data_IF_030678881105
#
_entry.id   IF_030678881105
#
_cell.length_a   1.000
_cell.length_b   1.000
_cell.length_c   1.000
_cell.angle_alpha   90.00
_cell.angle_beta   90.00
_cell.angle_gamma   90.00
#
_symmetry.space_group_name_H-M   'P 1'
#
loop_
_entity.id
_entity.type
_entity.pdbx_description
1 polymer ?
#
# COMPACT_ATOMS: atom_id res chain seq x y z
N UNK A 1 -10.50 -12.32 -2.99
CA UNK A 1 -11.84 -11.63 -2.54
C UNK A 1 -12.89 -11.61 -3.44
N UNK A 2 -12.71 -11.12 -5.17
CA UNK A 2 -13.57 -11.81 -6.14
C UNK A 2 -14.18 -12.42 -6.20
N UNK A 3 -13.72 -13.83 -5.93
CA UNK A 3 -15.24 -15.00 -5.82
C UNK A 3 -16.35 -14.61 -5.13
N UNK A 4 -16.21 -14.63 -3.80
CA UNK A 4 -17.11 -13.92 -3.08
C UNK A 4 -17.88 -13.61 -3.45
N UNK A 5 -17.65 -11.68 -3.64
CA UNK A 5 -18.60 -10.68 -4.17
C UNK A 5 -19.18 -11.44 -5.37
N UNK A 6 -18.69 -12.43 -6.36
CA UNK A 6 -19.32 -12.94 -7.86
C UNK A 6 -20.34 -13.73 -6.90
N UNK A 7 -20.65 -14.35 -6.35
CA UNK A 7 -21.08 -15.31 -5.65
C UNK A 7 -22.45 -14.67 -4.99
N UNK A 8 -22.39 -13.45 -4.44
CA UNK A 8 -23.29 -12.57 -3.92
C UNK A 8 -23.87 -11.96 -5.05
N UNK A 9 -23.24 -11.36 -5.52
CA UNK A 9 -24.02 -10.83 -6.59
C UNK A 9 -24.97 -11.38 -7.81
N UNK A 10 -24.48 -13.38 -7.54
CA UNK A 10 -24.93 -13.97 -8.51
C UNK A 10 -26.59 -14.24 -7.90
N UNK A 11 -26.51 -14.52 -6.49
CA UNK A 11 -27.10 -14.92 -5.63
C UNK A 11 -28.38 -14.03 -5.24
N UNK A 12 -27.91 -12.64 -5.69
CA UNK A 12 -28.88 -11.37 -5.68
C UNK A 12 -29.95 -11.16 -7.29
N UNK A 13 -29.67 -12.37 -8.06
CA UNK A 13 -30.25 -12.89 -9.14
C UNK A 13 -31.30 -13.87 -9.20
N UNK A 14 -30.92 -14.44 -7.98
CA UNK A 14 -31.84 -15.86 -7.84
C UNK A 14 -33.14 -15.11 -7.68
N UNK A 15 -33.97 -16.25 -8.11
CA UNK A 15 -35.84 -16.49 -8.37
C UNK A 15 -36.31 -16.34 -6.45
N UNK A 16 -35.80 -17.32 -5.85
CA UNK A 16 -36.43 -18.14 -4.71
C UNK A 16 -35.10 -17.34 -3.10
N UNK A 17 -34.47 -15.90 -3.86
CA UNK A 17 -33.50 -15.30 -2.82
C UNK A 17 -34.19 -15.41 -1.00
N UNK A 18 -35.00 -14.64 -1.51
CA UNK A 18 -36.12 -13.88 -0.37
C UNK A 18 -36.44 -15.19 0.61
N UNK A 19 -36.68 -15.99 0.11
CA UNK A 19 -37.14 -17.42 1.21
C UNK A 19 -36.25 -18.41 1.49
N UNK A 20 -35.00 -18.27 0.55
CA UNK A 20 -33.77 -18.91 1.16
C UNK A 20 -33.04 -17.80 1.89
N UNK A 21 -33.17 -16.93 1.78
CA UNK A 21 -32.39 -16.01 2.74
C UNK A 21 -32.61 -16.18 4.17
N UNK A 22 -34.52 -15.82 4.22
CA UNK A 22 -35.04 -16.55 5.11
C UNK A 22 -34.56 -17.22 6.33
N UNK A 23 -34.83 -18.48 5.59
CA UNK A 23 -34.24 -20.32 6.36
C UNK A 23 -32.83 -19.60 6.94
N UNK A 24 -31.90 -19.16 6.01
CA UNK A 24 -30.50 -19.11 6.57
C UNK A 24 -30.62 -17.74 8.05
N UNK A 25 -31.00 -16.71 7.80
CA UNK A 25 -31.23 -15.91 8.37
C UNK A 25 -31.99 -16.37 10.07
N UNK A 26 -33.13 -17.17 10.08
CA UNK A 26 -33.65 -17.98 11.09
C UNK A 26 -32.45 -19.06 11.65
N UNK A 27 -32.35 -19.85 10.99
CA UNK A 27 -31.53 -20.53 11.55
C UNK A 27 -30.06 -20.01 11.91
N UNK A 28 -29.55 -19.17 11.51
CA UNK A 28 -28.29 -18.31 12.22
C UNK A 28 -28.63 -17.29 13.46
N UNK A 29 -29.74 -16.90 13.45
CA UNK A 29 -30.59 -16.21 14.74
C UNK A 29 -30.69 -17.21 15.65
N UNK A 30 -30.81 -18.04 15.39
CA UNK A 30 -31.41 -19.81 16.69
C UNK A 30 -29.81 -20.33 16.85
N UNK A 31 -28.96 -20.16 16.28
CA UNK A 31 -27.58 -21.09 16.51
C UNK A 31 -26.90 -19.82 17.40
N UNK A 32 -27.20 -17.92 16.93
CA UNK A 32 -26.47 -17.06 17.70
C UNK A 32 -27.01 -17.20 19.09
N UNK A 33 -28.44 -17.26 19.64
CA UNK A 33 -28.93 -17.17 20.73
C UNK A 33 -28.82 -18.48 21.59
N UNK A 34 -28.25 -19.31 20.81
CA UNK A 34 -28.04 -20.98 21.82
C UNK A 34 -26.91 -20.38 22.13
N UNK A 35 -26.22 -19.56 21.48
CA UNK A 35 -24.64 -19.27 21.94
C UNK A 35 -23.99 -21.09 21.38
N UNK A 36 -24.55 -22.03 21.08
CA UNK A 36 -24.01 -23.43 20.58
C UNK A 36 -24.20 -23.68 19.29
N UNK A 37 -23.71 -24.72 18.42
CA UNK A 37 -23.35 -24.86 17.39
C UNK A 37 -23.01 -26.66 17.02
N UNK A 38 -23.62 -27.61 17.30
CA UNK A 38 -23.52 -28.76 17.47
C UNK A 38 -23.67 -29.26 15.82
N UNK A 39 -23.78 -28.75 14.27
CA UNK A 39 -24.54 -28.88 13.26
C UNK A 39 -24.54 -28.49 12.48
N UNK A 40 -25.28 -28.55 11.03
CA UNK A 40 -26.09 -28.10 10.40
C UNK A 40 -27.70 -28.40 10.99
N UNK A 41 -28.52 -27.25 11.53
CA UNK A 41 -29.82 -27.79 12.03
C UNK A 41 -30.73 -28.70 10.74
N UNK A 42 -31.22 -29.95 10.82
CA UNK A 42 -32.31 -30.43 10.67
C UNK A 42 -33.68 -29.84 10.20
N UNK A 43 -33.92 -28.66 11.48
CA UNK A 43 -34.85 -27.64 11.13
C UNK A 43 -34.57 -27.05 9.38
N UNK A 44 -33.92 -26.50 8.75
CA UNK A 44 -33.57 -25.97 7.89
C UNK A 44 -33.64 -27.36 7.05
N UNK A 45 -33.40 -28.45 6.39
CA UNK A 45 -33.94 -29.38 5.96
C UNK A 45 -35.05 -29.65 5.62
N UNK A 46 -35.85 -29.28 6.86
CA UNK A 46 -37.18 -29.44 7.05
C UNK A 46 -38.47 -28.52 6.76
N UNK A 47 -37.55 -27.19 6.89
CA UNK A 47 -38.15 -25.93 5.86
C UNK A 47 -37.84 -26.00 4.45
N UNK A 48 -37.14 -26.40 4.21
CA UNK A 48 -36.37 -26.60 2.53
C UNK A 48 -37.55 -27.47 1.93
N UNK A 49 -37.30 -28.81 2.48
CA UNK A 49 -38.15 -29.94 2.42
C UNK A 49 -39.87 -29.34 2.18
N UNK A 50 -40.58 -28.22 2.56
CA UNK A 50 -41.52 -27.52 2.80
C UNK A 50 -41.78 -27.17 1.49
N UNK A 51 -41.14 -25.90 1.74
CA UNK A 51 -40.73 -25.67 -0.32
C UNK A 51 -41.07 -26.24 -1.48
N UNK A 52 -40.86 -27.35 -1.50
CA UNK A 52 -41.19 -28.08 -2.56
C UNK A 52 -40.01 -27.70 -3.98
N UNK A 53 -39.04 -26.39 -3.76
CA UNK A 53 -37.52 -26.22 -4.85
C UNK A 53 -37.45 -27.44 -5.85
N UNK A 54 -37.53 -27.48 -6.80
CA UNK A 54 -36.89 -28.58 -7.74
C UNK A 54 -35.21 -28.12 -7.43
N UNK A 55 -34.87 -29.25 -8.59
CA UNK A 55 -33.92 -29.38 -8.78
C UNK A 55 -32.87 -28.25 -9.47
N UNK A 56 -33.62 -27.59 -10.62
CA UNK A 56 -32.92 -26.60 -11.39
C UNK A 56 -33.23 -25.33 -10.62
N UNK A 57 -34.47 -25.00 -9.63
CA UNK A 57 -34.82 -23.88 -9.26
C UNK A 57 -33.48 -23.96 -8.00
N UNK A 58 -32.89 -24.72 -7.81
CA UNK A 58 -31.74 -25.09 -6.26
C UNK A 58 -30.03 -24.73 -7.23
N UNK A 59 -30.09 -25.01 -8.16
CA UNK A 59 -28.87 -24.77 -8.77
C UNK A 59 -28.37 -23.25 -9.12
N UNK A 60 -27.07 -22.90 -9.31
CA UNK A 60 -26.11 -22.17 -9.31
C UNK A 60 -24.88 -22.12 -9.63
N UNK A 61 -24.34 -21.32 -10.64
CA UNK A 61 -23.17 -21.06 -10.87
C UNK A 61 -22.01 -21.74 -10.20
N UNK A 62 -22.02 -21.17 -9.05
CA UNK A 62 -21.63 -21.39 -7.81
C UNK A 62 -21.76 -23.03 -7.01
N UNK A 63 -22.34 -23.84 -7.09
CA UNK A 63 -23.03 -25.01 -6.61
C UNK A 63 -24.49 -24.68 -6.24
N UNK A 64 -25.27 -25.78 -6.09
CA UNK A 64 -26.30 -26.33 -5.50
C UNK A 64 -26.93 -26.05 -4.24
N UNK A 65 -27.51 -24.88 -3.88
CA UNK A 65 -28.10 -24.60 -2.72
C UNK A 65 -28.88 -25.34 -1.75
N UNK A 66 -29.68 -26.28 -2.68
CA UNK A 66 -30.53 -27.51 -1.89
C UNK A 66 -29.75 -28.45 -1.37
N UNK A 67 -28.97 -28.91 -2.00
CA UNK A 67 -27.86 -29.65 -1.41
C UNK A 67 -26.93 -28.64 -0.26
N UNK A 68 -26.85 -27.70 -0.55
CA UNK A 68 -26.10 -27.26 0.39
C UNK A 68 -27.10 -26.60 1.56
N UNK A 69 -28.16 -26.41 2.01
CA UNK A 69 -28.89 -26.59 2.85
C UNK A 69 -29.59 -27.45 3.55
N UNK A 70 -29.26 -28.53 2.83
CA UNK A 70 -29.70 -29.98 3.35
C UNK A 70 -28.38 -30.62 4.32
N UNK A 71 -27.40 -30.22 3.58
CA UNK A 71 -26.26 -31.46 4.02
C UNK A 71 -25.51 -30.59 5.42
N UNK A 72 -25.15 -28.94 4.90
CA UNK A 72 -24.46 -27.46 5.48
C UNK A 72 -23.46 -27.56 4.87
N UNK A 73 -22.03 -26.82 5.07
CA UNK A 73 -21.36 -26.39 4.26
C UNK A 73 -20.11 -27.62 4.30
N UNK A 74 -20.05 -28.11 3.05
CA UNK A 74 -18.17 -29.01 3.24
C UNK A 74 -17.57 -28.43 2.35
N UNK A 75 -17.40 -27.74 1.58
CA UNK A 75 -16.68 -27.27 0.44
C UNK A 75 -16.43 -25.65 1.13
N UNK A 76 -15.54 -24.98 0.70
CA UNK A 76 -14.94 -23.91 0.26
C UNK A 76 -16.09 -22.89 -0.45
N UNK A 77 -16.61 -23.54 -1.57
CA UNK A 77 -17.57 -23.11 -2.49
C UNK A 77 -18.96 -22.69 -1.77
N UNK A 78 -19.19 -24.17 -1.00
CA UNK A 78 -20.47 -23.76 0.12
C UNK A 78 -20.46 -22.93 1.52
N UNK A 79 -19.23 -22.84 1.67
CA UNK A 79 -19.20 -21.44 2.96
C UNK A 79 -19.45 -20.22 2.24
N UNK A 80 -18.92 -19.78 1.13
CA UNK A 80 -19.09 -19.18 -0.06
C UNK A 80 -20.47 -18.48 -0.12
N UNK A 81 -21.05 -19.70 -0.68
CA UNK A 81 -22.73 -19.58 -0.78
C UNK A 81 -23.38 -19.31 0.27
N UNK A 82 -23.03 -19.79 1.33
CA UNK A 82 -23.88 -19.88 2.76
C UNK A 82 -24.00 -18.65 3.15
N UNK A 83 -22.11 -17.76 3.51
CA UNK A 83 -21.86 -16.41 3.45
C UNK A 83 -22.79 -15.63 3.25
N UNK A 84 -22.89 -15.52 2.04
CA UNK A 84 -23.80 -14.22 0.77
C UNK A 84 -25.36 -15.01 0.99
N UNK A 85 -25.88 -15.71 1.32
CA UNK A 85 -27.11 -15.93 1.88
C UNK A 85 -27.39 -15.49 3.00
N UNK A 86 -26.73 -15.34 3.99
CA UNK A 86 -26.64 -15.04 5.23
C UNK A 86 -26.32 -13.71 5.29
N UNK A 87 -25.06 -13.22 4.52
CA UNK A 87 -25.74 -11.00 4.00
C UNK A 87 -26.42 -11.01 3.73
N UNK A 88 -27.28 -11.60 2.38
CA UNK A 88 -28.90 -11.17 2.34
C UNK A 88 -29.50 -11.46 3.08
N UNK A 89 -29.91 -12.61 4.00
CA UNK A 89 -30.89 -12.31 5.14
C UNK A 89 -30.75 -11.29 6.21
N UNK A 90 -29.57 -11.20 6.84
CA UNK A 90 -29.26 -9.46 7.03
C UNK A 90 -29.08 -8.04 6.36
N UNK A 91 -29.45 -8.32 5.17
CA UNK A 91 -30.04 -6.97 4.52
C UNK A 91 -31.53 -6.79 4.72
N UNK A 92 -31.93 -8.22 4.73
CA UNK A 92 -33.71 -7.98 5.16
C UNK A 92 -34.04 -7.61 6.44
N UNK A 93 -33.53 -7.87 7.34
CA UNK A 93 -32.99 -7.51 8.99
C UNK A 93 -33.67 -5.85 8.85
N UNK A 94 -34.69 -5.62 9.85
CA UNK A 94 -34.41 -4.23 10.56
C UNK A 94 -33.47 -4.30 11.47
N UNK A 95 -32.87 -3.42 11.08
CA UNK A 95 -31.67 -2.83 11.62
C UNK A 95 -31.49 -1.48 11.85
N UNK A 96 -32.98 -0.60 12.41
CA UNK A 96 -33.51 0.94 12.33
C UNK A 96 -32.76 1.57 13.24
N UNK A 97 -32.54 0.76 14.48
CA UNK A 97 -31.76 1.84 15.30
C UNK A 97 -30.24 1.14 15.98
N UNK A 98 -29.61 1.39 17.16
CA UNK A 98 -28.11 1.31 17.54
C UNK A 98 -28.01 0.11 18.02
N UNK A 99 -29.21 0.06 19.13
CA UNK A 99 -29.39 -1.38 19.73
C UNK A 99 -29.62 -2.81 19.06
N UNK A 100 -30.29 -2.54 17.86
CA UNK A 100 -30.69 -3.20 16.58
C UNK A 100 -29.53 -4.15 15.87
N UNK A 101 -28.70 -2.77 15.19
CA UNK A 101 -27.06 -3.15 14.96
C UNK A 101 -25.90 -3.48 15.77
N UNK A 102 -26.19 -3.61 17.61
CA UNK A 102 -25.24 -3.94 18.17
C UNK A 102 -25.27 -5.25 18.60
N UNK A 103 -26.75 -5.23 18.38
CA UNK A 103 -27.16 -7.05 18.79
C UNK A 103 -26.72 -7.92 17.84
N UNK A 104 -26.98 -7.36 16.41
CA UNK A 104 -26.42 -7.82 15.17
C UNK A 104 -25.14 -8.15 15.17
N UNK A 105 -24.52 -6.98 15.47
CA UNK A 105 -22.99 -7.18 15.26
C UNK A 105 -22.45 -8.20 16.01
N UNK A 106 -23.07 -8.39 17.47
CA UNK A 106 -23.07 -9.15 18.67
C UNK A 106 -22.88 -10.44 17.88
N UNK A 107 -24.29 -10.92 17.45
CA UNK A 107 -24.61 -12.40 16.80
C UNK A 107 -23.51 -12.53 15.94
N UNK A 108 -23.43 -11.53 14.74
CA UNK A 108 -22.37 -12.13 13.70
C UNK A 108 -21.02 -12.26 13.88
N UNK A 109 -20.41 -11.84 14.93
CA UNK A 109 -19.02 -11.97 15.56
C UNK A 109 -18.77 -13.29 16.26
N UNK A 110 -19.82 -13.56 16.77
CA UNK A 110 -20.10 -14.57 17.24
C UNK A 110 -20.34 -16.03 16.53
N UNK A 111 -20.78 -15.95 15.69
CA UNK A 111 -21.53 -16.61 14.43
C UNK A 111 -20.21 -16.84 13.54
N UNK A 112 -19.59 -15.81 13.19
CA UNK A 112 -18.45 -16.39 12.31
C UNK A 112 -17.12 -16.54 12.91
N UNK A 113 -16.76 -16.63 14.83
CA UNK A 113 -15.97 -16.91 15.62
C UNK A 113 -16.11 -18.69 15.67
N UNK A 114 -17.06 -18.83 15.42
CA UNK A 114 -17.50 -20.07 15.56
C UNK A 114 -18.13 -21.33 14.91
N UNK A 115 -18.88 -20.86 13.86
CA UNK A 115 -19.44 -21.85 12.68
C UNK A 115 -19.15 -20.88 11.49
N UNK A 116 -19.79 -21.87 10.10
CA UNK A 116 -18.97 -21.84 9.12
C UNK A 116 -20.22 -20.44 8.64
N UNK A 117 -21.05 -19.38 9.27
CA UNK A 117 -21.61 -18.33 8.56
C UNK A 117 -20.89 -17.04 8.77
N UNK A 118 -20.58 -16.60 7.82
CA UNK A 118 -19.17 -15.36 7.73
C UNK A 118 -19.80 -14.59 6.64
N UNK A 119 -21.34 -13.76 6.91
CA UNK A 119 -21.49 -12.75 6.68
C UNK A 119 -20.88 -11.20 6.55
N UNK A 120 -19.42 -11.19 7.59
CA UNK A 120 -19.17 -10.04 7.53
C UNK A 120 -18.49 -9.92 6.11
N UNK A 121 -17.83 -10.33 5.62
CA UNK A 121 -17.50 -9.97 4.04
C UNK A 121 -17.97 -9.20 2.98
N UNK A 122 -19.14 -9.77 3.33
CA UNK A 122 -20.44 -8.77 2.73
C UNK A 122 -20.77 -7.67 2.80
N UNK A 123 -20.82 -7.10 3.94
CA UNK A 123 -21.37 -6.27 4.62
C UNK A 123 -21.78 -4.73 3.87
N UNK A 124 -20.31 -4.25 3.38
CA UNK A 124 -19.98 -3.12 2.45
C UNK A 124 -21.28 -3.30 1.62
N UNK A 125 -21.95 -4.63 0.52
CA UNK A 125 -22.28 -4.68 -0.32
C UNK A 125 -23.92 -4.59 -0.29
N UNK A 126 -24.21 -5.83 1.63
CA UNK A 126 -25.48 -6.31 1.70
C UNK A 126 -26.82 -5.22 2.13
N UNK A 127 -25.35 -4.33 2.92
CA UNK A 127 -26.47 -3.09 4.05
C UNK A 127 -26.63 -1.61 3.20
N UNK A 128 -25.65 -1.61 2.38
CA UNK A 128 -25.24 -0.22 1.52
C UNK A 128 -24.55 0.72 2.55
N UNK A 129 -24.03 1.81 1.91
CA UNK A 129 -23.29 2.72 2.83
C UNK A 129 -23.58 2.97 4.04
N UNK A 130 -25.01 3.55 4.50
CA UNK A 130 -25.65 3.94 5.41
C UNK A 130 -25.08 3.21 6.54
N UNK A 131 -26.31 2.34 6.51
CA UNK A 131 -26.13 0.98 7.13
C UNK A 131 -25.14 0.11 8.04
N UNK A 132 -24.19 -0.26 6.85
CA UNK A 132 -22.89 -0.88 7.05
C UNK A 132 -22.12 0.29 7.47
N UNK A 133 -22.06 1.69 7.84
CA UNK A 133 -21.21 2.74 8.20
C UNK A 133 -21.27 2.08 9.58
N UNK A 134 -22.65 2.47 10.10
CA UNK A 134 -23.43 1.71 11.35
C UNK A 134 -23.12 0.82 11.97
N UNK A 135 -23.31 0.11 11.09
CA UNK A 135 -22.74 -1.59 11.41
C UNK A 135 -21.24 -1.90 12.07
N UNK A 136 -20.39 -0.97 11.25
CA UNK A 136 -18.85 -1.09 10.76
C UNK A 136 -18.59 -0.63 12.40
N UNK A 137 -19.67 0.53 12.83
CA UNK A 137 -18.89 1.27 14.20
C UNK A 137 -19.63 0.21 15.38
N UNK A 138 -20.48 -0.50 15.14
CA UNK A 138 -21.13 -1.60 16.03
C UNK A 138 -20.15 -2.35 16.52
N UNK A 139 -19.53 -2.86 15.16
CA UNK A 139 -18.20 -4.00 15.23
C UNK A 139 -17.46 -3.51 15.92
N UNK A 140 -16.55 -2.23 15.60
CA UNK A 140 -15.39 -1.73 16.39
C UNK A 140 -15.59 -1.49 17.11
N UNK A 141 -17.00 -0.99 17.96
CA UNK A 141 -17.22 -1.24 19.33
C UNK A 141 -17.15 -2.39 20.32
N UNK A 142 -17.67 -3.57 19.84
CA UNK A 142 -17.31 -5.18 20.15
C UNK A 142 -15.76 -5.24 20.28
N UNK A 143 -15.19 -4.81 19.56
CA UNK A 143 -13.97 -4.90 19.34
C UNK A 143 -13.03 -4.51 19.91
N UNK A 144 -13.46 -3.82 20.71
CA UNK A 144 -12.57 -2.26 21.42
C UNK A 144 -12.56 -2.86 22.95
N UNK A 145 -13.39 -3.75 23.12
CA UNK A 145 -13.80 -4.79 24.25
C UNK A 145 -13.50 -5.68 24.59
N UNK A 146 -12.17 -5.99 23.74
CA UNK A 146 -11.72 -7.76 23.76
C UNK A 146 -10.74 -7.39 25.13
N UNK A 147 -10.28 -6.84 25.59
CA UNK A 147 -9.20 -6.24 26.93
C UNK A 147 -10.65 -6.36 28.66
N UNK A 148 -11.59 -5.91 28.44
CA UNK A 148 -12.63 -6.02 29.44
C UNK A 148 -13.48 -7.43 29.28
N UNK A 149 -12.62 -8.23 29.08
CA UNK A 149 -13.42 -10.02 29.27
C UNK A 149 -14.77 -9.72 28.32
N UNK A 150 -15.46 -9.37 27.83
CA UNK A 150 -16.92 -9.03 27.27
C UNK A 150 -17.19 -9.54 25.96
N UNK A 151 -15.80 -10.00 25.22
CA UNK A 151 -15.80 -10.65 24.18
C UNK A 151 -14.65 -11.73 24.16
N UNK A 152 -15.06 -12.62 23.30
CA UNK A 152 -13.96 -13.83 22.95
C UNK A 152 -12.59 -13.46 22.01
N UNK A 153 -11.49 -13.59 22.48
CA UNK A 153 -10.91 -13.21 21.11
C UNK A 153 -10.80 -13.71 19.94
N UNK A 154 -11.29 -14.88 19.68
CA UNK A 154 -11.75 -15.00 18.39
C UNK A 154 -12.57 -14.17 17.79
N UNK A 155 -13.80 -13.92 18.67
CA UNK A 155 -14.81 -12.56 17.82
C UNK A 155 -13.65 -11.64 17.29
N UNK A 156 -13.26 -11.32 18.46
CA UNK A 156 -12.30 -9.74 18.36
C UNK A 156 -11.39 -9.82 17.58
N UNK A 157 -10.49 -11.17 17.02
CA UNK A 157 -9.71 -11.57 15.63
C UNK A 157 -10.52 -11.28 14.39
N UNK A 158 -11.47 -11.77 14.20
CA UNK A 158 -12.60 -11.65 13.41
C UNK A 158 -12.93 -10.89 13.09
N UNK A 159 -13.45 -10.53 13.91
CA UNK A 159 -14.04 -8.51 13.80
C UNK A 159 -13.04 -7.75 13.20
N UNK A 160 -12.35 -7.37 13.94
CA UNK A 160 -10.61 -7.16 12.89
C UNK A 160 -10.49 -7.09 11.79
N UNK A 161 -9.94 -8.28 11.49
CA UNK A 161 -9.87 -9.18 10.43
C UNK A 161 -10.86 -8.69 9.25
N UNK A 162 -12.21 -8.32 9.54
CA UNK A 162 -13.41 -7.92 8.75
C UNK A 162 -13.27 -6.19 8.31
N UNK A 163 -12.88 -5.71 9.51
CA UNK A 163 -12.74 -4.23 9.46
C UNK A 163 -11.67 -3.62 8.57
N UNK A 164 -10.31 -4.61 8.64
CA UNK A 164 -9.59 -4.39 7.70
C UNK A 164 -9.55 -4.76 6.01
N UNK A 165 -10.36 -5.87 6.55
CA UNK A 165 -10.52 -6.12 4.47
C UNK A 165 -11.97 -5.37 4.14
N UNK A 166 -12.57 -4.72 4.69
CA UNK A 166 -13.54 -3.41 3.95
C UNK A 166 -13.13 -2.63 3.24
N UNK A 167 -13.72 -2.08 2.15
CA UNK A 167 -13.50 -1.52 1.09
C UNK A 167 -13.88 0.24 2.06
N UNK A 168 -15.04 -0.26 2.89
CA UNK A 168 -15.74 1.28 3.63
C UNK A 168 -14.62 2.18 3.81
N UNK A 169 -14.95 3.22 3.46
CA UNK A 169 -13.74 4.34 4.45
C UNK A 169 -14.13 4.49 5.60
N UNK A 170 -15.33 4.33 6.19
CA UNK A 170 -15.52 4.38 7.57
C UNK A 170 -14.71 2.95 8.40
N UNK A 171 -14.94 2.07 7.64
CA UNK A 171 -14.37 0.74 7.98
C UNK A 171 -12.69 0.68 8.38
N UNK A 172 -12.04 1.74 7.09
CA UNK A 172 -10.64 2.03 7.42
C UNK A 172 -10.06 2.98 8.23
N UNK A 173 -10.90 4.28 8.63
CA UNK A 173 -11.02 4.87 9.78
C UNK A 173 -10.77 4.17 10.94
N UNK A 174 -12.06 3.81 11.44
CA UNK A 174 -12.19 2.26 12.74
C UNK A 174 -10.46 1.41 12.77
N UNK A 175 -10.66 0.96 11.83
CA UNK A 175 -9.38 0.08 11.85
C UNK A 175 -7.66 1.00 11.82
N UNK A 176 -7.71 2.12 11.78
CA UNK A 176 -6.43 2.70 12.18
C UNK A 176 -6.85 3.69 13.52
N UNK A 177 -8.02 3.62 14.06
CA UNK A 177 -8.27 4.17 15.36
C UNK A 177 -8.08 3.00 16.43
N UNK A 178 -9.19 1.52 15.94
CA UNK A 178 -8.71 0.56 16.83
C UNK A 178 -7.50 0.00 16.84
N UNK A 179 -6.72 0.36 16.09
CA UNK A 179 -4.82 -0.11 16.14
C UNK A 179 -3.88 0.59 17.05
N UNK A 180 -4.78 1.87 17.41
CA UNK A 180 -4.30 2.68 18.33
C UNK A 180 -4.08 2.76 19.85
N UNK A 181 -5.88 1.83 19.92
CA UNK A 181 -6.79 2.00 20.98
C UNK A 181 -6.23 0.80 21.93
N UNK A 182 -6.74 -0.61 20.95
CA UNK A 182 -6.44 -1.82 21.73
C UNK A 182 -5.13 -2.46 22.19
N UNK A 183 -4.33 -3.01 23.04
CA UNK A 183 -3.12 -3.68 23.09
C UNK A 183 -2.53 -4.89 22.97
N UNK A 184 -3.72 -5.69 22.76
CA UNK A 184 -3.68 -7.22 22.34
C UNK A 184 -2.93 -7.10 20.57
N UNK A 185 -1.65 -7.77 21.05
CA UNK A 185 -1.19 -7.81 19.25
C UNK A 185 -1.46 -8.55 18.43
N UNK A 186 -2.38 -9.56 18.59
CA UNK A 186 -2.75 -10.30 17.50
C UNK A 186 -4.18 -9.72 17.02
N UNK A 187 -4.88 -8.93 17.88
CA UNK A 187 -5.73 -8.17 17.17
C UNK A 187 -5.53 -6.96 16.14
N UNK A 188 -3.97 -6.41 17.31
CA UNK A 188 -3.40 -5.01 15.93
C UNK A 188 -3.08 -5.66 14.77
N UNK A 189 -2.89 -7.07 14.95
CA UNK A 189 -1.98 -7.76 13.23
C UNK A 189 -3.41 -7.91 12.78
N UNK A 190 -4.17 -8.45 12.93
CA UNK A 190 -5.39 -8.45 12.30
C UNK A 190 -5.80 -7.72 11.88
N UNK A 191 -6.08 -6.57 12.46
CA UNK A 191 -6.29 -5.12 11.92
C UNK A 191 -5.55 -4.50 10.47
N UNK A 192 -4.83 -5.46 9.92
CA UNK A 192 -4.06 -5.31 9.03
C UNK A 192 -2.51 -5.16 9.44
N UNK A 193 -1.60 -4.12 8.23
CA UNK A 193 -0.66 -3.06 8.45
C UNK A 193 -1.47 -1.64 7.87
N UNK A 194 -0.97 -0.63 8.87
CA UNK A 194 -1.24 0.59 8.45
C UNK A 194 -0.67 0.95 7.24
N UNK A 195 -1.30 0.53 5.75
CA UNK A 195 -0.36 0.90 4.58
C UNK A 195 -0.23 2.66 4.92
N UNK A 196 1.35 2.24 5.03
CA UNK A 196 1.70 3.23 4.92
C UNK A 196 2.58 3.86 3.72
N UNK A 197 2.69 5.31 3.43
CA UNK A 197 3.22 5.62 2.03
C UNK A 197 4.09 4.28 1.01
N UNK A 198 3.12 4.09 0.10
CA UNK A 198 4.42 3.57 -0.67
C UNK A 198 4.74 3.92 -1.51
N UNK A 199 6.19 4.23 -2.13
CA UNK A 199 7.21 5.34 -3.02
C UNK A 199 7.90 4.47 -3.81
N UNK A 200 7.84 4.63 -5.09
CA UNK A 200 8.08 3.91 -6.30
C UNK A 200 10.09 5.17 -6.71
N UNK A 201 10.64 4.19 -6.80
CA UNK A 201 12.15 5.02 -6.74
C UNK A 201 12.99 4.06 -7.81
N UNK A 202 14.40 4.67 -7.73
CA UNK A 202 15.71 3.49 -8.25
C UNK A 202 16.86 3.76 -7.21
N UNK A 203 17.03 2.73 -7.03
CA UNK A 203 18.07 2.34 -6.04
C UNK A 203 19.76 3.12 -6.35
N UNK A 204 20.17 3.91 -5.44
CA UNK A 204 21.19 4.87 -5.98
C UNK A 204 22.44 4.39 -5.07
N UNK A 205 23.36 4.70 -5.80
CA UNK A 205 24.43 4.07 -4.80
C UNK A 205 24.56 5.12 -3.55
N UNK A 206 25.20 4.79 -2.57
CA UNK A 206 24.68 5.24 -0.97
C UNK A 206 25.96 6.20 -1.59
N UNK A 207 25.89 7.73 -0.64
CA UNK A 207 26.49 8.61 -0.86
C UNK A 207 28.24 8.17 -0.40
N UNK A 208 29.28 8.67 -0.87
CA UNK A 208 30.55 9.02 -0.25
C UNK A 208 30.94 9.82 0.70
N UNK A 209 31.82 9.71 0.95
CA UNK A 209 32.55 10.93 1.98
C UNK A 209 33.27 11.55 1.33
N UNK A 210 33.10 12.57 1.71
CA UNK A 210 33.75 13.95 0.66
C UNK A 210 35.15 13.64 0.04
N UNK A 211 36.06 13.08 1.28
CA UNK A 211 37.80 12.54 1.23
C UNK A 211 37.80 11.24 0.44
N UNK A 212 36.92 10.78 0.41
CA UNK A 212 36.94 9.33 -0.38
C UNK A 212 36.75 9.76 -2.23
N UNK A 213 35.91 10.64 -1.97
CA UNK A 213 35.32 11.47 -3.41
C UNK A 213 36.11 12.42 -4.23
N UNK A 214 37.00 13.02 -2.86
CA UNK A 214 38.36 14.04 -3.63
C UNK A 214 39.48 13.10 -3.88
N UNK A 215 40.02 11.41 -3.05
CA UNK A 215 40.62 11.17 -3.76
C UNK A 215 40.17 10.31 -5.06
N UNK A 216 39.17 9.58 -5.25
CA UNK A 216 38.89 8.96 -6.78
C UNK A 216 38.85 10.16 -7.69
N UNK A 217 38.59 11.29 -7.03
CA UNK A 217 38.15 12.48 -8.52
C UNK A 217 39.89 12.48 -8.65
N UNK A 218 40.74 12.78 -7.90
CA UNK A 218 42.36 13.16 -8.16
C UNK A 218 43.11 12.26 -8.68
N UNK A 219 42.59 10.88 -8.28
CA UNK A 219 43.43 9.63 -9.36
C UNK A 219 42.23 9.33 -10.70
N UNK A 220 41.46 10.04 -11.38
CA UNK A 220 40.71 9.88 -12.66
C UNK A 220 39.65 8.94 -12.73
N UNK A 221 39.63 7.94 -11.06
CA UNK A 221 38.88 6.55 -10.80
C UNK A 221 37.87 7.07 -10.84
N UNK A 222 37.18 8.50 -10.46
CA UNK A 222 35.96 8.50 -10.11
C UNK A 222 35.06 8.67 -11.64
N UNK A 223 35.83 9.05 -12.55
CA UNK A 223 35.47 9.56 -13.92
C UNK A 223 35.11 8.26 -14.69
N UNK A 224 36.70 7.39 -14.28
CA UNK A 224 36.32 5.89 -14.97
C UNK A 224 35.04 5.48 -14.43
N UNK A 225 34.54 4.91 -13.20
CA UNK A 225 33.59 4.44 -12.36
C UNK A 225 32.29 5.37 -12.80
N UNK A 226 32.32 6.20 -13.29
CA UNK A 226 30.79 7.00 -13.64
C UNK A 226 30.29 7.00 -14.60
N UNK A 227 31.22 6.70 -15.67
CA UNK A 227 31.41 6.37 -17.13
C UNK A 227 31.14 5.03 -17.03
N UNK A 228 31.92 4.05 -16.70
CA UNK A 228 31.23 2.76 -16.63
C UNK A 228 29.97 2.77 -16.32
N UNK A 229 29.25 3.06 -15.15
CA UNK A 229 28.22 2.99 -14.88
C UNK A 229 27.00 3.60 -15.81
N UNK A 230 27.19 5.22 -16.22
CA UNK A 230 26.58 5.68 -17.53
C UNK A 230 26.59 5.00 -18.39
N UNK A 231 27.55 4.02 -19.30
CA UNK A 231 27.28 3.08 -19.53
C UNK A 231 26.35 1.89 -19.49
N UNK A 232 27.15 1.44 -18.65
CA UNK A 232 26.22 0.18 -18.18
C UNK A 232 24.39 0.24 -18.10
N UNK A 233 23.91 1.96 -17.77
CA UNK A 233 22.79 2.37 -17.80
C UNK A 233 22.26 2.39 -19.50
N UNK A 234 23.28 3.03 -19.78
CA UNK A 234 22.84 2.95 -21.74
C UNK A 234 22.39 1.78 -22.55
N UNK A 235 23.78 1.16 -22.47
CA UNK A 235 24.15 -0.06 -23.48
C UNK A 235 23.50 -1.18 -22.78
N UNK A 236 22.98 -1.28 -21.33
CA UNK A 236 22.82 -2.55 -21.03
C UNK A 236 21.19 -2.20 -20.80
N UNK A 237 20.95 -1.40 -20.78
CA UNK A 237 19.67 -1.13 -20.46
C UNK A 237 19.21 -1.15 -18.58
N UNK A 238 20.27 -1.15 -17.64
CA UNK A 238 20.49 -1.84 -16.49
C UNK A 238 19.36 -1.27 -15.20
N UNK A 239 18.60 -1.38 -15.02
CA UNK A 239 17.72 -0.44 -14.13
C UNK A 239 17.59 -1.25 -12.66
N UNK A 240 17.70 -0.35 -11.58
CA UNK A 240 17.15 -1.01 -10.55
C UNK A 240 16.34 -0.20 -9.77
N UNK A 241 14.56 -0.50 -9.85
CA UNK A 241 13.53 -0.31 -9.12
C UNK A 241 13.64 -0.44 -7.76
N UNK A 242 13.24 0.09 -6.65
CA UNK A 242 13.22 0.16 -5.68
C UNK A 242 11.65 0.86 -5.12
N UNK A 243 11.04 0.51 -4.70
CA UNK A 243 9.92 0.47 -3.37
C UNK A 243 9.87 0.75 -2.49
N UNK A 244 9.37 1.33 -1.60
CA UNK A 244 9.61 1.53 -0.62
C UNK A 244 8.36 1.94 0.25
N UNK A 245 7.90 1.00 1.38
CA UNK A 245 7.05 1.21 1.98
C UNK A 245 7.34 1.43 3.21
N UNK A 246 7.05 3.09 3.88
CA UNK A 246 6.98 3.61 4.90
C UNK A 246 5.64 2.42 5.91
N UNK A 247 6.02 2.85 7.06
CA UNK A 247 5.08 1.75 8.08
C UNK A 247 5.51 2.97 9.74
N UNK A 248 4.56 2.57 9.99
CA UNK A 248 4.98 2.93 11.85
C UNK A 248 6.09 2.49 12.20
N UNK A 249 6.19 1.02 11.85
CA UNK A 249 7.04 0.27 12.72
C UNK A 249 8.52 -0.01 12.29
N UNK A 250 8.61 0.98 10.76
CA UNK A 250 9.83 1.13 10.07
C UNK A 250 9.78 1.11 8.38
N UNK A 251 10.60 0.88 7.89
CA UNK A 251 10.59 1.24 6.48
C UNK A 251 11.27 -0.05 5.66
N UNK A 252 10.36 -0.60 4.84
CA UNK A 252 10.20 -1.64 4.44
C UNK A 252 11.05 -1.10 2.70
N UNK A 253 12.12 -1.90 2.05
CA UNK A 253 12.46 -1.73 0.58
C UNK A 253 13.11 -2.99 0.08
N UNK A 254 11.56 -2.82 -1.21
CA UNK A 254 11.86 -3.81 -2.29
C UNK A 254 12.92 -3.48 -3.12
N UNK A 255 14.11 -4.15 -3.47
CA UNK A 255 14.83 -3.51 -4.20
C UNK A 255 14.60 -4.63 -5.96
N UNK A 256 14.37 -4.79 -7.22
CA UNK A 256 15.14 -5.58 -8.50
C UNK A 256 15.96 -4.55 -9.03
N UNK A 257 17.19 -5.91 -9.40
CA UNK A 257 18.14 -5.33 -10.71
C UNK A 257 17.31 -6.15 -11.97
N UNK A 258 16.95 -5.24 -13.06
CA UNK A 258 16.64 -5.78 -13.78
C UNK A 258 18.14 -5.19 -14.96
N UNK A 259 18.07 -6.67 -15.91
CA UNK A 259 19.22 -6.16 -17.07
C UNK A 259 17.91 -6.20 -18.52
N UNK A 260 18.08 -5.51 -19.45
CA UNK A 260 16.99 -5.77 -21.08
C UNK A 260 15.51 -6.32 -20.26
N UNK A 261 15.08 -5.98 -19.28
CA UNK A 261 13.81 -6.07 -19.02
C UNK A 261 13.86 -7.50 -18.02
N UNK A 262 15.03 -8.43 -17.47
CA UNK A 262 14.59 -9.54 -16.66
C UNK A 262 15.58 -9.24 -15.57
N UNK A 263 14.49 -9.46 -14.76
CA UNK A 263 14.70 -9.56 -13.19
C UNK A 263 16.13 -10.59 -13.11
N UNK A 264 17.24 -10.19 -12.53
CA UNK A 264 18.48 -10.63 -12.12
C UNK A 264 18.53 -10.71 -10.68
N UNK A 265 18.34 -9.78 -9.92
CA UNK A 265 18.52 -10.25 -8.57
C UNK A 265 17.19 -9.35 -7.75
N UNK A 266 16.90 -10.14 -6.83
CA UNK A 266 15.50 -9.37 -5.84
C UNK A 266 16.65 -9.18 -4.99
N UNK A 267 15.92 -8.25 -4.01
CA UNK A 267 16.17 -8.01 -2.63
C UNK A 267 15.63 -7.31 -1.48
N UNK A 268 15.27 -7.66 -0.66
CA UNK A 268 13.97 -7.04 0.50
C UNK A 268 14.96 -6.46 1.93
N UNK A 269 15.14 -5.46 2.34
CA UNK A 269 15.45 -5.12 3.64
C UNK A 269 14.58 -4.20 4.31
N UNK A 270 14.09 -4.32 5.20
CA UNK A 270 13.11 -3.96 6.73
C UNK A 270 14.23 -3.24 7.19
N UNK A 271 14.25 -1.95 7.63
CA UNK A 271 14.72 -1.17 8.72
C UNK A 271 13.91 -0.86 9.45
N UNK A 272 13.86 -1.43 11.44
CA UNK A 272 13.11 -1.49 11.96
C UNK A 272 12.97 0.44 12.39
N UNK A 273 12.04 1.21 12.43
CA UNK A 273 12.19 2.27 13.43
C UNK A 273 13.02 2.89 14.60
N UNK A 274 13.39 1.87 15.47
CA UNK A 274 14.56 1.49 16.36
C UNK A 274 15.83 1.56 16.07
N UNK A 275 16.12 0.74 14.95
CA UNK A 275 17.04 1.14 13.81
C UNK A 275 18.00 1.90 13.27
N UNK A 276 16.87 2.18 12.56
CA UNK A 276 16.73 3.74 11.66
C UNK A 276 17.26 5.06 12.48
N UNK A 277 18.61 5.57 12.04
CA UNK A 277 19.62 6.54 13.21
C UNK A 277 18.67 7.83 12.40
N UNK A 278 18.75 7.97 10.77
CA UNK A 278 18.60 9.46 10.29
C UNK A 278 17.74 8.52 8.30
N UNK A 279 16.62 9.71 8.50
CA UNK A 279 15.81 9.72 7.44
C UNK A 279 15.84 10.87 6.36
N UNK A 280 16.31 11.00 5.96
CA UNK A 280 16.25 12.27 5.40
C UNK A 280 16.09 12.62 3.36
N UNK A 281 15.23 13.90 3.21
CA UNK A 281 14.68 13.99 1.71
C UNK A 281 16.51 14.88 0.83
N UNK A 282 17.48 14.15 0.65
CA UNK A 282 18.74 15.13 0.27
C UNK A 282 18.00 15.51 -1.28
N UNK A 283 17.91 17.13 -1.30
CA UNK A 283 18.13 17.66 -2.36
C UNK A 283 19.34 17.18 -3.17
N UNK A 284 19.38 16.92 -4.30
CA UNK A 284 20.38 16.64 -5.03
C UNK A 284 21.58 17.49 -5.78
N UNK A 285 22.58 17.68 -5.17
CA UNK A 285 23.84 18.62 -5.44
C UNK A 285 22.88 20.30 -5.41
N UNK A 286 22.62 20.51 -4.25
CA UNK A 286 22.78 21.93 -4.13
C UNK A 286 23.55 23.09 -4.61
N UNK A 287 25.16 22.60 -5.09
CA UNK A 287 25.72 23.13 -5.83
C UNK A 287 26.38 22.66 -6.63
N UNK A 288 25.53 21.48 -7.43
CA UNK A 288 26.12 21.17 -8.84
C UNK A 288 26.01 22.31 -9.68
N UNK A 289 24.91 23.08 -9.84
CA UNK A 289 24.58 24.20 -10.11
C UNK A 289 25.59 25.26 -10.26
N UNK A 290 26.05 25.49 -9.34
CA UNK A 290 27.70 26.69 -8.66
C UNK A 290 28.80 25.69 -9.16
N UNK A 291 29.09 24.73 -9.20
CA UNK A 291 30.59 24.20 -9.78
C UNK A 291 30.50 24.00 -10.93
N UNK A 292 29.47 23.38 -11.88
CA UNK A 292 28.95 23.82 -13.18
C UNK A 292 29.23 25.24 -13.71
N UNK A 293 29.00 25.86 -12.88
CA UNK A 293 28.82 27.99 -13.23
C UNK A 293 30.27 27.89 -12.98
N UNK A 294 31.25 27.96 -11.71
CA UNK A 294 32.61 27.62 -11.65
C UNK A 294 33.47 27.16 -12.82
N UNK A 295 33.29 26.11 -13.05
CA UNK A 295 33.93 25.30 -14.18
C UNK A 295 33.86 26.07 -15.79
N UNK A 296 32.35 26.25 -15.93
CA UNK A 296 32.33 27.02 -17.30
C UNK A 296 33.01 28.42 -17.14
N UNK A 297 33.15 29.28 -16.16
CA UNK A 297 33.47 29.96 -15.92
C UNK A 297 35.26 30.22 -15.75
N UNK A 298 35.61 29.21 -14.87
CA UNK A 298 37.22 29.10 -15.51
C UNK A 298 37.24 28.86 -16.67
N UNK A 299 36.71 27.47 -17.83
CA UNK A 299 36.68 26.98 -19.35
C UNK A 299 36.76 28.55 -20.04
N UNK A 300 35.36 29.24 -19.77
CA UNK A 300 35.38 30.46 -20.88
C UNK A 300 36.42 31.76 -20.19
N UNK A 301 36.41 31.22 -19.39
CA UNK A 301 37.42 32.70 -19.09
C UNK A 301 39.23 32.19 -19.51
N UNK A 302 39.41 31.22 -19.34
CA UNK A 302 40.63 30.67 -20.22
C UNK A 302 40.83 30.68 -21.44
N UNK A 303 39.67 30.04 -22.36
CA UNK A 303 39.46 30.08 -23.83
C UNK A 303 39.50 31.32 -24.17
N UNK A 304 38.81 32.34 -23.37
CA UNK A 304 38.13 34.23 -23.91
C UNK A 304 39.67 34.90 -23.41
N UNK A 305 40.39 34.59 -22.47
CA UNK A 305 41.68 35.45 -22.65
C UNK A 305 42.68 35.09 -23.34
N UNK A 306 43.18 33.90 -24.07
CA UNK A 306 43.49 33.60 -24.30
C UNK A 306 43.90 34.00 -26.18
N UNK A 307 42.23 34.07 -26.25
CA UNK A 307 41.77 34.32 -27.45
C UNK A 307 41.64 35.79 -27.53
N UNK A 308 41.41 36.35 -26.60
CA UNK A 308 41.46 38.01 -26.63
C UNK A 308 43.25 38.39 -26.91
N UNK A 309 44.16 37.92 -25.96
CA UNK A 309 45.46 38.09 -25.68
C UNK A 309 45.94 37.88 -27.51
N UNK A 310 45.99 37.28 -27.94
CA UNK A 310 46.18 36.79 -29.23
C UNK A 310 45.61 37.62 -30.64
N UNK A 311 44.85 38.25 -29.98
CA UNK A 311 43.57 38.87 -30.92
C UNK A 311 44.17 40.44 -31.04
N UNK A 312 44.87 40.97 -29.39
CA UNK A 312 45.09 41.98 -29.76
C UNK A 312 46.51 41.92 -29.66
N UNK A 313 47.61 40.67 -29.81
CA UNK A 313 48.57 40.66 -30.68
C UNK A 313 48.65 40.71 -32.04
N UNK A 314 47.75 40.13 -32.37
CA UNK A 314 47.69 39.77 -34.48
C UNK A 314 46.83 41.30 -34.57
N UNK A 315 46.17 42.28 -33.91
CA UNK A 315 45.52 43.30 -34.19
C UNK A 315 44.12 42.87 -34.90
N UNK A 316 43.68 41.65 -34.79
CA UNK A 316 42.62 40.93 -34.88
C UNK A 316 41.04 41.56 -34.48
N UNK A 317 40.06 42.24 -35.13
CA UNK A 317 38.91 42.63 -35.06
C UNK A 317 37.86 41.72 -34.41
N UNK A 318 37.90 40.40 -35.38
CA UNK A 318 37.50 39.10 -35.46
C UNK A 318 37.66 38.24 -34.39
N UNK A 319 38.93 38.20 -34.02
CA UNK A 319 39.20 37.27 -33.04
C UNK A 319 39.18 38.09 -31.17
N UNK A 320 38.72 39.16 -31.32
CA UNK A 320 38.39 39.69 -30.17
C UNK A 320 37.16 39.34 -29.61
N UNK A 321 36.07 39.85 -31.10
CA UNK A 321 34.83 39.22 -30.75
C UNK A 321 34.80 38.13 -30.69
N UNK A 322 35.38 37.28 -31.16
CA UNK A 322 34.98 36.00 -31.18
C UNK A 322 35.42 35.08 -29.46
N UNK A 323 36.40 36.00 -29.52
CA UNK A 323 36.55 35.60 -26.88
C UNK A 323 35.64 36.30 -26.57
N UNK A 324 35.12 37.24 -27.12
CA UNK A 324 34.04 38.17 -26.13
C UNK A 324 32.73 37.05 -26.10
N UNK A 325 32.48 36.47 -26.84
CA UNK A 325 31.21 35.84 -27.37
C UNK A 325 31.53 34.48 -26.85
N UNK A 326 32.51 33.55 -26.90
CA UNK A 326 32.91 32.45 -25.52
C UNK A 326 32.61 33.14 -24.10
N UNK A 327 33.60 33.93 -23.95
CA UNK A 327 32.91 34.36 -22.20
C UNK A 327 31.75 34.84 -22.07
N UNK A 328 30.72 35.49 -22.79
CA UNK A 328 29.70 35.65 -22.50
C UNK A 328 28.34 34.33 -22.77
N UNK A 329 28.74 33.80 -24.05
CA UNK A 329 28.49 32.06 -24.02
C UNK A 329 28.23 31.24 -22.70
N UNK A 330 29.84 31.36 -21.69
CA UNK A 330 30.38 30.50 -21.29
C UNK A 330 29.22 31.15 -19.52
N UNK A 331 28.91 32.02 -19.53
CA UNK A 331 28.29 32.89 -18.21
C UNK A 331 27.02 32.22 -18.71
N UNK A 332 26.49 32.57 -19.76
CA UNK A 332 24.62 32.46 -20.30
C UNK A 332 24.53 30.58 -20.09
N UNK A 333 25.10 29.85 -20.48
CA UNK A 333 25.70 28.30 -20.17
C UNK A 333 25.44 27.94 -18.75
N UNK A 334 26.82 28.38 -17.85
CA UNK A 334 26.20 28.56 -16.03
C UNK A 334 24.81 29.11 -15.65
N UNK A 335 24.24 30.39 -16.20
CA UNK A 335 22.95 30.63 -15.56
C UNK A 335 22.03 29.91 -15.92
N UNK A 336 21.91 29.50 -16.88
CA UNK A 336 20.99 27.97 -17.74
C UNK A 336 21.15 26.68 -16.65
N UNK A 337 22.45 26.51 -16.59
CA UNK A 337 22.77 25.25 -15.82
C UNK A 337 22.11 25.24 -14.63
N UNK A 338 22.88 26.37 -14.09
CA UNK A 338 22.75 26.84 -12.05
C UNK A 338 20.96 27.19 -11.97
N UNK A 339 19.86 27.66 -12.98
CA UNK A 339 18.68 28.12 -12.82
C UNK A 339 17.58 26.85 -13.08
N UNK A 340 18.19 26.08 -13.78
CA UNK A 340 16.54 25.05 -14.74
C UNK A 340 17.38 23.42 -13.83
N UNK A 341 18.59 23.68 -13.12
CA UNK A 341 18.58 21.74 -13.42
C UNK A 341 18.40 21.27 -12.17
N UNK A 342 18.03 21.95 -10.87
CA UNK A 342 17.52 21.46 -9.28
C UNK A 342 16.19 21.57 -9.55
N UNK A 343 15.08 22.14 -10.20
CA UNK A 343 14.00 22.36 -9.79
C UNK A 343 12.94 21.53 -10.95
N UNK A 344 13.52 21.41 -12.22
CA UNK A 344 12.36 21.15 -12.83
C UNK A 344 11.84 19.51 -12.90
N UNK A 345 12.04 19.11 -12.31
CA UNK A 345 11.11 17.56 -12.14
C UNK A 345 10.76 17.17 -10.72
N UNK A 346 10.40 18.01 -9.66
CA UNK A 346 9.88 17.16 -8.51
C UNK A 346 10.41 16.31 -7.69
N UNK A 347 11.51 15.55 -8.55
CA UNK A 347 11.71 14.43 -7.69
C UNK A 347 13.20 14.49 -6.73
N UNK A 348 13.37 13.70 -5.93
CA UNK A 348 13.67 13.74 -4.96
C UNK A 348 14.69 12.67 -4.54
N UNK A 349 15.85 12.62 -3.55
CA UNK A 349 16.42 11.59 -3.12
C UNK A 349 15.85 11.18 -1.96
N UNK A 350 15.48 10.18 -1.25
CA UNK A 350 15.64 9.58 0.10
C UNK A 350 17.06 8.91 0.93
N UNK A 351 17.50 9.35 1.76
CA UNK A 351 18.53 8.65 2.32
C UNK A 351 18.14 8.15 3.77
N UNK A 352 18.17 6.65 3.71
CA UNK A 352 17.71 6.01 5.23
C UNK A 352 18.86 5.32 5.28
N UNK A 353 19.63 5.82 6.92
CA UNK A 353 20.75 5.38 7.30
C UNK A 353 20.32 4.60 8.86
N UNK A 354 20.66 3.49 8.48
CA UNK A 354 20.20 2.66 9.41
C UNK A 354 21.41 1.99 10.54
N UNK A 355 21.52 1.40 11.56
CA UNK A 355 22.07 1.61 12.74
C UNK A 355 23.49 0.70 12.65
N UNK A 356 22.87 -0.48 11.42
CA UNK A 356 23.74 -1.26 11.42
C UNK A 356 23.48 -1.72 9.97
N UNK A 357 24.43 -1.79 9.32
CA UNK A 357 24.65 -1.74 7.56
C UNK A 357 24.63 -0.96 6.70
N UNK A 358 24.48 -0.54 5.78
CA UNK A 358 24.72 0.32 4.45
C UNK A 358 23.99 1.28 4.27
N UNK A 359 24.08 2.73 4.19
CA UNK A 359 23.09 3.53 4.39
C UNK A 359 22.58 3.12 2.71
N UNK A 360 21.33 3.02 2.64
CA UNK A 360 20.56 3.06 1.78
C UNK A 360 19.80 4.44 1.03
N UNK A 361 19.81 4.74 -0.32
CA UNK A 361 19.66 5.83 -0.70
C UNK A 361 19.02 5.79 -2.76
N UNK A 362 17.35 6.45 -2.36
CA UNK A 362 16.49 5.92 -3.37
C UNK A 362 16.38 7.56 -4.14
N UNK A 363 16.77 7.35 -5.29
CA UNK A 363 16.21 8.68 -6.09
C UNK A 363 15.27 8.42 -7.27
N UNK A 364 14.66 9.51 -7.74
CA UNK A 364 13.67 9.02 -8.22
C UNK A 364 11.83 9.94 -7.70
N UNK A 365 12.13 9.82 -6.36
CA UNK A 365 10.93 10.02 -5.36
C UNK A 365 9.99 11.04 -5.77
N UNK A 366 9.22 11.59 -5.58
CA UNK A 366 7.70 12.45 -5.47
C UNK A 366 8.29 13.52 -4.60
N UNK A 367 8.44 14.33 -4.13
CA UNK A 367 9.21 15.34 -3.08
C UNK A 367 7.99 15.38 -2.10
N UNK A 368 6.72 15.52 -2.47
CA UNK A 368 5.47 15.80 -1.60
C UNK A 368 5.08 14.64 -0.63
N UNK A 369 5.10 13.79 -1.32
CA UNK A 369 4.85 12.47 -0.50
C UNK A 369 5.90 11.67 0.05
N UNK A 370 7.45 11.89 -0.33
CA UNK A 370 8.36 11.93 0.08
C UNK A 370 8.33 12.59 2.15
N UNK A 371 8.22 13.96 1.69
CA UNK A 371 8.18 14.52 3.29
C UNK A 371 6.84 13.98 3.81
N UNK A 372 5.92 13.79 3.08
CA UNK A 372 4.75 13.15 4.14
C UNK A 372 4.98 11.90 4.78
N UNK A 373 5.81 10.88 3.61
CA UNK A 373 5.95 9.91 4.20
C UNK A 373 7.29 10.19 5.53
N UNK A 374 8.07 10.76 5.43
CA UNK A 374 9.23 10.96 6.31
C UNK A 374 8.49 11.73 7.77
N UNK A 375 7.54 12.50 8.03
CA UNK A 375 6.82 13.17 8.97
C UNK A 375 5.90 11.94 9.48
N UNK A 376 5.27 11.09 9.05
CA UNK A 376 4.68 9.70 9.50
C UNK A 376 5.78 8.90 10.30
N UNK A 377 7.31 9.43 9.91
CA UNK A 377 7.86 8.29 10.90
C UNK A 377 8.58 9.34 12.09
N UNK A 378 8.33 10.15 12.02
CA UNK A 378 8.61 11.44 13.23
C UNK A 378 7.58 11.60 14.08
N UNK A 379 6.51 11.22 14.05
CA UNK A 379 5.46 11.16 14.82
C UNK A 379 5.14 9.49 15.00
#
# INVERSE_FOLDING_TARGET
MDRALAVFDALAKHPRLDVLATIVGEEAQAIASARSYTGWPETAKTKLDALGLSEDEGTTPFGDLRALLRRGPETEGDAHLLSALAAHALAGAPLDDDAAQTKAATDLLWLAANTPFVALAHLDRALGDELADGMWGAIAARVRRVETSQLARAEALVGAAAIASSSSRVAKKLAARLRREVSDRWVKAALGREEGAVLDGQLAPSPRSPIVTAMLAVTGLLFLSAGARAFAKVALALKRPATVTFSPLGVEIETKTELLGRTLRERRVRIERTSLIHAAREVRYPALAFYAGLLALAIGSYLGVSLFVDGTRSASPSLLALGLGIVVAGVAIDFVLTGLAPGLRGQCRLLLVPRRGPTIAIEGLDAAPTDRALESLKA
#
